data_IF_099378110059
#
_entry.id   IF_099378110059
#
_cell.length_a   1.000
_cell.length_b   1.000
_cell.length_c   1.000
_cell.angle_alpha   90.00
_cell.angle_beta   90.00
_cell.angle_gamma   90.00
#
_symmetry.space_group_name_H-M   'P 1'
#
loop_
_entity.id
_entity.type
_entity.pdbx_description
1 polymer ?
#
# COMPACT_ATOMS: atom_id res chain seq x y z
N UNK A 1 25.46 -7.93 47.24
CA UNK A 1 24.89 -9.44 46.80
C UNK A 1 24.37 -9.51 45.81
N UNK A 2 25.76 -10.36 44.83
CA UNK A 2 25.54 -10.50 43.44
C UNK A 2 24.28 -11.85 43.33
N UNK A 3 23.72 -12.55 42.05
CA UNK A 3 23.76 -13.71 41.77
C UNK A 3 23.71 -13.60 40.09
N UNK A 4 24.87 -14.05 39.69
CA UNK A 4 25.45 -15.26 38.22
C UNK A 4 24.31 -16.17 38.12
N UNK A 5 23.53 -15.95 37.08
CA UNK A 5 23.48 -17.00 36.03
C UNK A 5 24.34 -17.56 35.18
N UNK A 6 24.71 -18.66 35.28
CA UNK A 6 25.68 -19.22 34.35
C UNK A 6 25.04 -20.38 33.68
N UNK A 7 24.84 -20.14 31.95
CA UNK A 7 24.58 -20.85 31.48
C UNK A 7 25.71 -21.82 30.05
N UNK A 8 25.88 -22.81 30.45
CA UNK A 8 26.62 -23.72 30.12
C UNK A 8 26.95 -24.01 28.45
N UNK A 9 28.30 -24.20 27.72
CA UNK A 9 28.49 -24.86 26.29
C UNK A 9 28.41 -26.29 26.59
N UNK A 10 27.68 -26.24 25.40
CA UNK A 10 27.54 -27.85 24.87
C UNK A 10 28.13 -28.34 23.37
N UNK A 11 28.72 -28.63 23.49
CA UNK A 11 29.82 -28.72 21.98
C UNK A 11 29.25 -30.08 21.70
N UNK A 12 28.69 -30.30 20.15
CA UNK A 12 28.54 -31.50 19.79
C UNK A 12 29.36 -31.90 18.41
N UNK A 13 31.04 -31.64 18.27
CA UNK A 13 31.52 -32.68 17.12
C UNK A 13 31.36 -33.82 16.48
N UNK A 14 30.01 -34.00 15.31
CA UNK A 14 29.85 -34.94 14.61
C UNK A 14 30.19 -35.34 13.45
N UNK A 15 31.49 -35.67 13.30
CA UNK A 15 32.15 -36.23 12.26
C UNK A 15 31.45 -37.01 11.33
N UNK A 16 30.88 -37.13 9.93
CA UNK A 16 30.66 -37.78 8.98
C UNK A 16 31.31 -37.86 7.79
N UNK A 17 32.35 -38.84 7.24
CA UNK A 17 32.33 -39.23 6.38
C UNK A 17 32.18 -39.01 5.10
N UNK A 18 32.77 -38.23 3.90
CA UNK A 18 32.88 -38.06 2.69
C UNK A 18 32.34 -39.88 2.27
N UNK A 19 31.28 -39.86 0.78
CA UNK A 19 31.23 -40.33 0.07
C UNK A 19 30.53 -39.80 -1.01
N UNK A 20 31.59 -39.50 -1.67
CA UNK A 20 32.13 -38.41 -3.26
C UNK A 20 32.00 -40.03 -3.90
N UNK A 21 30.30 -39.40 -4.88
CA UNK A 21 30.12 -40.70 -5.78
C UNK A 21 29.61 -39.80 -6.96
N UNK A 22 30.83 -39.90 -7.61
CA UNK A 22 31.01 -39.11 -9.29
C UNK A 22 29.99 -39.91 -10.01
N UNK A 23 28.58 -39.16 -9.89
CA UNK A 23 27.74 -39.42 -10.97
C UNK A 23 27.60 -38.52 -12.05
N UNK A 24 27.47 -39.13 -13.46
CA UNK A 24 27.77 -38.36 -14.39
C UNK A 24 26.16 -37.79 -15.03
N UNK A 25 25.90 -36.44 -14.50
CA UNK A 25 24.59 -36.20 -14.83
C UNK A 25 24.38 -35.82 -16.15
N UNK A 26 23.14 -36.47 -17.17
CA UNK A 26 23.04 -36.29 -18.46
C UNK A 26 22.77 -34.85 -18.10
N UNK A 27 22.38 -34.10 -19.04
CA UNK A 27 21.93 -32.72 -18.87
C UNK A 27 20.53 -33.14 -19.49
N UNK A 28 19.44 -33.23 -18.21
CA UNK A 28 17.80 -32.67 -18.67
C UNK A 28 17.88 -31.61 -19.21
N UNK A 29 17.37 -31.98 -20.56
CA UNK A 29 17.04 -30.88 -21.69
C UNK A 29 15.84 -30.14 -20.60
N UNK A 30 15.66 -29.00 -19.61
CA UNK A 30 14.34 -28.31 -19.27
C UNK A 30 13.40 -27.74 -20.51
N UNK A 31 12.39 -28.57 -20.85
CA UNK A 31 11.79 -28.39 -21.80
C UNK A 31 10.85 -26.97 -21.58
N UNK A 32 10.84 -26.41 -21.80
CA UNK A 32 10.21 -24.93 -21.26
C UNK A 32 8.92 -25.21 -21.16
N UNK A 33 8.21 -24.64 -19.65
CA UNK A 33 7.32 -25.02 -19.64
C UNK A 33 6.51 -23.86 -20.42
N UNK A 34 5.70 -24.37 -21.14
CA UNK A 34 4.70 -23.64 -21.84
C UNK A 34 3.87 -23.07 -21.11
N UNK A 35 3.97 -21.56 -21.46
CA UNK A 35 3.21 -20.99 -20.60
C UNK A 35 1.62 -20.39 -20.51
N UNK A 36 1.13 -20.92 -21.47
CA UNK A 36 -0.35 -21.26 -22.51
C UNK A 36 -1.26 -22.27 -22.12
N UNK A 37 -0.95 -22.78 -21.00
CA UNK A 37 -1.92 -23.69 -20.98
C UNK A 37 -3.01 -22.67 -19.85
N UNK A 38 -3.77 -21.66 -20.63
CA UNK A 38 -5.14 -21.42 -20.35
C UNK A 38 -5.90 -21.86 -18.83
N UNK A 39 -5.71 -21.95 -17.83
CA UNK A 39 -6.35 -22.24 -17.05
C UNK A 39 -8.00 -22.82 -17.63
N UNK A 40 -8.81 -24.13 -18.10
CA UNK A 40 -9.89 -24.62 -18.22
C UNK A 40 -11.19 -24.12 -17.24
N UNK A 41 -10.85 -22.95 -16.40
CA UNK A 41 -11.78 -22.55 -15.50
C UNK A 41 -13.08 -21.51 -16.59
N UNK A 42 -13.97 -21.41 -15.86
CA UNK A 42 -15.08 -20.24 -16.12
C UNK A 42 -14.04 -19.16 -16.11
N UNK A 43 -14.50 -18.29 -16.42
CA UNK A 43 -13.68 -16.70 -16.49
C UNK A 43 -13.95 -15.91 -15.66
N UNK A 44 -13.35 -15.82 -15.08
CA UNK A 44 -13.39 -14.87 -13.54
C UNK A 44 -13.09 -13.34 -13.58
N UNK A 45 -14.36 -12.19 -14.38
CA UNK A 45 -13.68 -11.13 -14.39
C UNK A 45 -13.85 -10.37 -13.17
N UNK A 46 -14.43 -10.30 -12.28
CA UNK A 46 -14.38 -10.00 -10.75
C UNK A 46 -13.29 -10.03 -9.92
N UNK A 47 -12.65 -11.23 -10.32
CA UNK A 47 -11.38 -11.83 -9.60
C UNK A 47 -10.41 -10.98 -10.69
N UNK A 48 -10.21 -10.62 -11.98
CA UNK A 48 -9.50 -9.86 -12.52
C UNK A 48 -9.15 -8.27 -12.38
N UNK A 49 -10.20 -8.09 -11.92
CA UNK A 49 -10.53 -6.15 -11.32
C UNK A 49 -9.77 -6.11 -10.08
N UNK A 50 -9.86 -7.26 -9.07
CA UNK A 50 -9.33 -7.30 -7.73
C UNK A 50 -7.78 -7.61 -8.02
N UNK A 51 -7.24 -8.13 -8.49
CA UNK A 51 -5.55 -8.61 -8.67
C UNK A 51 -5.19 -7.61 -9.80
N UNK A 52 -5.99 -6.48 -11.02
CA UNK A 52 -5.03 -5.52 -11.66
C UNK A 52 -5.22 -4.57 -11.02
N UNK A 53 -6.14 -4.19 -10.04
CA UNK A 53 -6.46 -2.60 -9.09
C UNK A 53 -5.17 -2.07 -8.37
N UNK A 54 -4.78 -1.01 -9.05
CA UNK A 54 -3.36 -0.39 -9.07
C UNK A 54 -3.01 0.08 -7.66
N UNK A 55 -1.89 -0.24 -6.74
CA UNK A 55 -1.69 -0.06 -5.51
C UNK A 55 0.20 0.90 -5.63
N UNK A 56 -0.01 1.59 -5.41
CA UNK A 56 1.04 2.58 -5.52
C UNK A 56 2.44 1.59 -5.26
N UNK A 57 3.64 2.35 -5.54
CA UNK A 57 4.68 1.13 -5.15
C UNK A 57 4.69 1.40 -3.45
N UNK A 58 5.90 0.38 -2.69
CA UNK A 58 5.77 0.35 -1.68
C UNK A 58 4.40 -0.03 -0.41
N UNK A 59 3.07 0.16 -1.57
CA UNK A 59 1.98 -0.47 -0.97
C UNK A 59 1.81 -1.92 -0.89
N UNK A 60 1.23 -2.56 0.52
CA UNK A 60 0.88 -4.11 -0.35
C UNK A 60 -0.52 -4.33 0.02
N UNK A 61 -1.04 -5.17 -1.36
CA UNK A 61 -2.18 -4.94 -1.70
C UNK A 61 -3.04 -6.17 -0.66
N UNK A 62 -3.91 -6.18 -0.36
CA UNK A 62 -4.76 -7.54 0.06
C UNK A 62 -6.09 -7.44 -0.53
N UNK A 63 -5.88 -8.47 -1.13
CA UNK A 63 -7.63 -8.81 -1.51
C UNK A 63 -8.40 -10.11 -0.33
N UNK A 64 -9.72 -9.68 -0.56
CA UNK A 64 -10.59 -10.29 0.62
C UNK A 64 -11.77 -10.50 -0.35
N UNK A 65 -12.48 -12.07 -0.25
CA UNK A 65 -13.41 -12.31 -1.21
C UNK A 65 -14.14 -13.22 -0.34
N UNK A 66 -15.76 -13.26 -0.61
CA UNK A 66 -16.70 -13.88 -0.11
C UNK A 66 -17.39 -14.37 -1.09
N UNK A 67 -17.51 -15.67 -0.55
CA UNK A 67 -18.65 -16.26 -2.14
C UNK A 67 -17.59 -17.10 -2.93
N UNK A 68 -18.09 -17.55 -4.03
CA UNK A 68 -17.00 -18.00 -5.31
C UNK A 68 -17.69 -17.08 -6.70
N UNK A 69 -16.68 -16.60 -7.46
CA UNK A 69 -17.28 -16.42 -8.95
C UNK A 69 -17.12 -17.34 -9.87
N UNK A 70 -18.24 -17.91 -9.79
CA UNK A 70 -18.69 -19.49 -10.49
C UNK A 70 -19.90 -19.08 -11.46
N UNK A 71 -20.72 -17.95 -11.41
CA UNK A 71 -21.15 -17.52 -12.25
C UNK A 71 -22.75 -17.83 -11.59
N UNK A 72 -23.02 -17.55 -10.44
CA UNK A 72 -24.32 -17.60 -10.20
C UNK A 72 -25.10 -19.55 -10.05
N UNK A 73 -23.41 -20.26 -9.87
CA UNK A 73 -23.41 -21.94 -9.62
C UNK A 73 -24.15 -22.27 -7.91
N UNK A 74 -25.48 -22.67 -8.12
CA UNK A 74 -26.24 -23.26 -6.51
C UNK A 74 -25.34 -24.62 -6.13
N UNK A 75 -24.46 -24.94 -7.12
CA UNK A 75 -23.58 -25.77 -6.79
C UNK A 75 -22.28 -25.70 -5.56
N UNK A 76 -22.51 -25.34 -4.26
CA UNK A 76 -22.31 -24.87 -3.51
C UNK A 76 -22.74 -24.56 -2.47
N UNK A 77 -22.35 -24.60 -1.17
CA UNK A 77 -23.12 -24.67 0.19
C UNK A 77 -22.35 -22.82 0.65
N UNK A 78 -22.86 -21.89 0.25
CA UNK A 78 -21.89 -20.60 0.49
C UNK A 78 -23.41 -19.70 1.20
N UNK A 79 -22.34 -19.37 2.17
CA UNK A 79 -23.26 -18.56 3.06
C UNK A 79 -22.76 -17.13 3.86
N UNK A 80 -23.36 -15.97 3.28
CA UNK A 80 -22.87 -14.81 4.27
C UNK A 80 -22.70 -15.80 5.97
N UNK A 81 -21.55 -14.24 5.89
CA UNK A 81 -20.94 -14.48 7.27
C UNK A 81 -21.58 -13.09 8.35
N UNK A 82 -22.59 -13.31 9.27
CA UNK A 82 -22.96 -12.23 10.48
C UNK A 82 -21.88 -11.95 11.57
N UNK A 83 -21.54 -10.54 11.12
CA UNK A 83 -20.07 -10.26 12.89
C UNK A 83 -21.35 -10.74 13.77
N UNK A 84 -20.23 -10.93 14.74
CA UNK A 84 -20.76 -11.40 16.24
C UNK A 84 -21.57 -9.98 16.55
N UNK A 85 -21.10 -8.37 16.17
CA UNK A 85 -21.60 -7.27 16.63
C UNK A 85 -23.44 -6.98 16.64
N UNK A 86 -23.43 -8.05 15.24
CA UNK A 86 -25.07 -7.99 14.21
C UNK A 86 -25.45 -9.67 14.85
N UNK A 87 -24.92 -10.38 15.64
CA UNK A 87 -25.82 -11.45 15.95
C UNK A 87 -27.12 -11.41 16.42
N UNK A 88 -27.23 -10.36 17.37
CA UNK A 88 -28.44 -10.02 18.26
C UNK A 88 -29.75 -9.85 17.48
N UNK A 89 -29.47 -9.23 16.60
CA UNK A 89 -29.76 -9.08 15.44
C UNK A 89 -30.83 -9.89 14.35
N UNK A 90 -30.43 -11.04 14.56
CA UNK A 90 -31.06 -12.06 14.37
C UNK A 90 -32.44 -12.81 14.66
N UNK A 91 -32.65 -11.88 15.96
CA UNK A 91 -34.02 -12.12 16.86
C UNK A 91 -34.76 -11.30 16.11
N UNK A 92 -34.40 -10.16 15.28
CA UNK A 92 -35.59 -9.79 14.07
C UNK A 92 -35.69 -10.50 12.86
N UNK A 93 -37.22 -10.39 12.20
CA UNK A 93 -37.64 -11.12 11.70
C UNK A 93 -36.90 -11.22 9.86
N UNK A 94 -35.63 -10.72 9.68
CA UNK A 94 -35.18 -10.92 8.46
C UNK A 94 -34.37 -12.40 8.26
N UNK A 95 -34.77 -12.80 7.54
CA UNK A 95 -33.87 -13.79 6.75
C UNK A 95 -32.95 -13.83 5.71
N UNK A 96 -31.97 -14.57 6.66
CA UNK A 96 -30.76 -14.19 6.06
C UNK A 96 -30.75 -15.24 4.94
N UNK A 97 -29.76 -14.74 3.07
CA UNK A 97 -29.44 -15.71 2.16
C UNK A 97 -28.31 -16.26 2.21
N UNK A 98 -27.71 -17.25 1.76
CA UNK A 98 -26.71 -17.39 1.22
C UNK A 98 -26.71 -17.02 -0.45
N UNK A 99 -25.15 -17.17 -0.84
CA UNK A 99 -24.46 -16.91 -2.06
C UNK A 99 -25.59 -17.62 -3.15
N UNK A 100 -25.68 -17.11 -4.74
CA UNK A 100 -26.06 -17.57 -5.44
C UNK A 100 -27.69 -17.76 -5.44
N UNK A 101 -28.22 -17.84 -4.35
CA UNK A 101 -29.72 -17.92 -4.64
C UNK A 101 -30.40 -16.97 -4.53
N UNK A 102 -31.36 -16.73 -5.46
CA UNK A 102 -32.41 -15.64 -5.38
C UNK A 102 -33.65 -15.94 -4.43
N UNK A 103 -34.02 -15.19 -3.76
CA UNK A 103 -35.21 -15.72 -2.85
C UNK A 103 -35.91 -14.14 -2.33
N UNK A 104 -37.07 -14.58 -2.37
CA UNK A 104 -38.54 -13.66 -1.34
C UNK A 104 -37.76 -13.01 -0.42
N UNK A 105 -37.71 -12.14 -0.43
CA UNK A 105 -38.16 -11.49 0.83
C UNK A 105 -36.58 -11.17 1.93
N UNK A 106 -35.48 -11.71 1.20
CA UNK A 106 -34.28 -12.36 1.73
C UNK A 106 -32.99 -11.03 1.80
N UNK A 107 -32.25 -11.11 2.80
CA UNK A 107 -30.51 -10.49 3.16
C UNK A 107 -29.98 -10.90 3.09
N UNK A 108 -29.12 -11.11 2.09
CA UNK A 108 -27.29 -11.27 2.29
C UNK A 108 -26.60 -10.19 3.16
N UNK A 109 -25.90 -11.00 3.79
CA UNK A 109 -25.20 -10.10 4.76
C UNK A 109 -24.06 -10.96 4.84
N UNK A 110 -22.95 -10.03 4.74
CA UNK A 110 -21.23 -10.41 4.87
C UNK A 110 -20.33 -9.26 5.30
N UNK A 111 -19.19 -9.47 5.69
CA UNK A 111 -18.64 -8.70 6.13
C UNK A 111 -16.71 -8.49 6.38
N UNK A 112 -16.03 -7.46 5.64
CA UNK A 112 -14.40 -7.81 5.90
C UNK A 112 -13.71 -7.29 7.40
N UNK A 113 -12.92 -7.32 7.29
CA UNK A 113 -12.10 -7.14 8.35
C UNK A 113 -11.06 -6.69 7.96
N UNK A 114 -10.81 -4.97 7.35
CA UNK A 114 -9.99 -4.30 6.98
C UNK A 114 -8.74 -3.68 7.76
N UNK A 115 -7.81 -3.42 7.23
CA UNK A 115 -7.02 -2.87 7.99
C UNK A 115 -7.49 -1.21 7.61
N UNK A 116 -7.15 -0.27 9.02
CA UNK A 116 -7.43 0.67 8.72
C UNK A 116 -6.15 1.65 8.20
N UNK A 117 -4.95 0.77 8.09
CA UNK A 117 -3.75 1.89 7.33
C UNK A 117 -3.85 2.08 6.29
N UNK A 118 -5.02 1.87 5.14
CA UNK A 118 -5.02 1.87 3.83
C UNK A 118 -5.26 3.15 3.07
N UNK A 119 -4.22 3.52 2.02
CA UNK A 119 -4.34 3.81 1.18
C UNK A 119 -5.57 4.32 0.26
N UNK A 120 -5.91 3.35 -0.58
CA UNK A 120 -6.82 3.25 -1.76
C UNK A 120 -7.78 1.87 -1.26
N UNK A 121 -8.97 1.92 -2.11
CA UNK A 121 -9.56 0.51 -2.46
C UNK A 121 -10.53 0.08 -3.37
N UNK A 122 -10.84 -1.09 -3.81
CA UNK A 122 -12.10 -1.74 -4.96
C UNK A 122 -13.14 -2.41 -4.30
N UNK A 123 -14.34 -1.75 -4.00
CA UNK A 123 -15.14 -2.90 -4.09
C UNK A 123 -15.86 -3.57 -5.19
N UNK A 124 -15.87 -5.45 -5.52
CA UNK A 124 -15.98 -5.15 -6.30
C UNK A 124 -17.48 -7.04 -6.11
N UNK A 125 -18.46 -6.96 -6.83
CA UNK A 125 -19.46 -7.53 -6.80
C UNK A 125 -20.12 -7.86 -8.17
N UNK A 126 -20.69 -9.04 -8.06
CA UNK A 126 -21.55 -9.57 -8.89
C UNK A 126 -22.98 -9.72 -8.63
N UNK A 127 -24.06 -9.65 -9.06
CA UNK A 127 -24.93 -9.11 -8.41
C UNK A 127 -26.28 -9.52 -9.79
N UNK A 128 -27.31 -10.13 -9.97
CA UNK A 128 -28.24 -10.51 -10.55
C UNK A 128 -29.61 -9.82 -10.19
N UNK A 129 -30.41 -8.95 -10.15
CA UNK A 129 -31.45 -8.70 -9.55
C UNK A 129 -32.72 -9.81 -10.32
N UNK A 130 -33.51 -10.05 -9.64
CA UNK A 130 -34.76 -11.22 -10.25
C UNK A 130 -35.79 -10.49 -10.62
N UNK A 131 -36.15 -9.72 -9.62
CA UNK A 131 -37.34 -9.06 -9.81
C UNK A 131 -36.97 -7.27 -10.75
N UNK A 132 -38.17 -7.09 -11.14
CA UNK A 132 -38.12 -5.38 -11.52
C UNK A 132 -38.37 -4.27 -10.47
N UNK A 133 -38.58 -4.96 -9.47
CA UNK A 133 -39.79 -3.94 -8.63
C UNK A 133 -38.67 -2.71 -8.06
N UNK A 134 -37.73 -2.98 -8.10
CA UNK A 134 -36.12 -2.07 -8.02
C UNK A 134 -36.27 -1.44 -6.37
N UNK A 135 -36.99 -2.33 -5.64
CA UNK A 135 -36.52 -2.25 -3.78
C UNK A 135 -35.28 -2.65 -3.50
N UNK A 136 -34.72 -3.44 -4.30
CA UNK A 136 -33.40 -4.30 -3.98
C UNK A 136 -32.59 -2.67 -3.64
N UNK A 137 -31.73 -3.56 -2.76
CA UNK A 137 -30.55 -2.17 -2.28
C UNK A 137 -29.25 -3.04 -1.90
N UNK A 138 -28.16 -2.33 -1.85
CA UNK A 138 -26.81 -2.73 -1.66
C UNK A 138 -26.42 -1.56 -0.19
N UNK A 139 -26.15 -1.99 0.73
CA UNK A 139 -25.37 -1.02 1.56
C UNK A 139 -24.12 -1.73 1.84
N UNK A 140 -23.38 -0.92 1.78
CA UNK A 140 -21.61 -1.10 2.14
C UNK A 140 -21.28 -0.02 3.52
N UNK A 141 -20.71 -0.39 4.82
CA UNK A 141 -20.62 0.45 5.85
C UNK A 141 -20.79 0.01 7.24
N UNK A 142 -21.01 1.10 8.21
CA UNK A 142 -21.91 0.18 9.14
C UNK A 142 -23.35 0.06 9.44
N UNK A 143 -23.38 -0.89 8.80
CA UNK A 143 -24.72 -1.16 9.51
C UNK A 143 -25.47 -1.29 10.50
N UNK A 144 -24.67 -1.14 11.60
CA UNK A 144 -25.34 -1.87 12.94
C UNK A 144 -26.73 -1.16 13.52
N UNK A 145 -27.52 -1.60 13.92
CA UNK A 145 -28.37 -1.26 14.36
C UNK A 145 -28.65 0.32 15.42
N UNK A 146 -29.36 1.50 15.00
CA UNK A 146 -29.23 2.42 15.67
C UNK A 146 -29.94 2.22 16.96
N UNK A 147 -28.79 2.00 17.87
CA UNK A 147 -29.72 2.15 19.54
C UNK A 147 -29.26 3.44 19.90
N UNK A 148 -30.07 3.93 21.27
CA UNK A 148 -30.97 5.05 21.22
C UNK A 148 -29.33 5.53 22.56
N UNK A 149 -28.41 6.80 21.58
CA UNK A 149 -27.68 7.35 22.00
C UNK A 149 -25.91 6.42 21.57
N UNK A 150 -26.25 5.43 20.54
CA UNK A 150 -25.06 5.37 19.80
C UNK A 150 -24.97 5.62 18.21
N UNK A 151 -23.75 5.39 17.54
CA UNK A 151 -23.17 6.66 16.79
C UNK A 151 -24.64 5.74 15.58
N UNK A 152 -25.25 6.54 14.73
CA UNK A 152 -25.98 6.01 13.54
C UNK A 152 -25.49 5.68 12.43
N UNK A 153 -26.30 4.27 11.73
CA UNK A 153 -25.18 4.03 10.94
C UNK A 153 -25.08 4.48 9.76
N UNK A 154 -23.70 4.17 9.46
CA UNK A 154 -23.12 5.06 8.51
C UNK A 154 -22.81 4.22 7.16
N UNK A 155 -23.81 4.40 6.24
CA UNK A 155 -23.61 3.53 5.31
C UNK A 155 -23.41 3.68 4.33
N UNK A 156 -23.05 3.84 2.67
CA UNK A 156 -23.26 3.89 1.59
C UNK A 156 -24.51 3.10 0.91
N UNK A 157 -25.19 3.68 0.56
CA UNK A 157 -26.59 2.77 0.26
C UNK A 157 -27.19 3.20 -1.22
N UNK A 158 -27.30 2.36 -1.89
CA UNK A 158 -27.40 2.14 -3.51
C UNK A 158 -28.95 1.20 -3.72
N UNK A 159 -29.52 2.02 -4.53
CA UNK A 159 -30.27 1.17 -5.34
C UNK A 159 -30.41 0.16 -6.66
N UNK A 160 -30.24 -0.56 -6.75
CA UNK A 160 -29.83 -1.51 -7.89
C UNK A 160 -30.36 -1.16 -9.27
N UNK A 161 -31.41 -0.52 -9.27
CA UNK A 161 -32.05 0.15 -10.61
C UNK A 161 -31.15 0.91 -10.37
N UNK A 162 -31.11 2.21 -9.78
CA UNK A 162 -30.20 3.35 -9.84
C UNK A 162 -28.93 3.21 -9.92
N UNK A 163 -28.15 2.37 -9.31
CA UNK A 163 -26.55 1.92 -9.85
C UNK A 163 -25.49 2.59 -10.96
N UNK A 164 -26.72 2.27 -12.08
CA UNK A 164 -25.88 2.95 -13.26
C UNK A 164 -26.15 4.38 -13.58
N UNK A 165 -27.07 4.96 -13.32
CA UNK A 165 -27.50 6.49 -13.06
C UNK A 165 -26.24 7.18 -12.44
N UNK A 166 -25.92 7.08 -10.73
CA UNK A 166 -25.16 7.37 -10.08
C UNK A 166 -23.70 7.89 -10.45
N UNK A 167 -23.44 6.94 -11.84
CA UNK A 167 -21.70 7.21 -11.74
C UNK A 167 -20.82 7.35 -11.42
N UNK A 168 -20.75 6.51 -10.25
CA UNK A 168 -19.84 5.86 -8.85
C UNK A 168 -19.60 4.78 -9.18
N UNK A 169 -20.68 3.95 -10.38
CA UNK A 169 -20.24 2.41 -9.97
C UNK A 169 -20.12 1.87 -11.73
N UNK A 170 -18.40 1.45 -12.11
CA UNK A 170 -18.46 0.47 -13.25
C UNK A 170 -19.55 -0.91 -13.12
N UNK A 171 -20.35 -0.80 -14.30
CA UNK A 171 -21.15 -2.19 -14.41
C UNK A 171 -20.79 -2.50 -16.14
N UNK A 172 -20.93 -3.60 -15.08
CA UNK A 172 -20.23 -4.61 -16.65
C UNK A 172 -21.04 -5.90 -17.11
N UNK A 173 -22.52 -5.86 -17.56
CA UNK A 173 -23.34 -7.01 -17.26
C UNK A 173 -24.00 -7.01 -15.33
N UNK A 174 -23.97 -8.17 -15.37
CA UNK A 174 -23.87 -8.37 -13.91
C UNK A 174 -22.67 -7.66 -13.17
N UNK A 175 -21.63 -7.49 -13.30
CA UNK A 175 -20.36 -7.40 -12.52
C UNK A 175 -20.63 -5.66 -12.31
N UNK A 176 -20.27 -5.65 -11.46
CA UNK A 176 -20.21 -4.02 -9.96
C UNK A 176 -19.05 -3.84 -9.73
N UNK A 177 -18.93 -3.18 -9.96
CA UNK A 177 -17.28 -2.63 -9.24
C UNK A 177 -17.29 -0.73 -8.89
N UNK A 178 -16.52 -0.01 -7.63
CA UNK A 178 -16.50 1.12 -7.42
C UNK A 178 -15.71 1.25 -6.04
N UNK A 179 -14.59 2.53 -6.38
CA UNK A 179 -13.72 2.87 -5.77
C UNK A 179 -14.16 3.21 -4.24
N UNK A 180 -13.49 3.12 -3.37
CA UNK A 180 -13.69 3.27 -1.54
C UNK A 180 -13.72 4.81 -1.89
N UNK A 181 -13.28 5.63 -2.24
CA UNK A 181 -12.80 7.16 -2.68
C UNK A 181 -14.25 8.12 -2.95
N UNK A 182 -15.20 6.95 -4.03
CA UNK A 182 -16.06 7.01 -4.29
C UNK A 182 -17.09 6.75 -3.59
N UNK A 183 -17.71 5.68 -3.19
CA UNK A 183 -18.93 5.28 -2.16
C UNK A 183 -19.01 5.99 -1.39
N UNK A 184 -19.89 7.01 -1.12
CA UNK A 184 -20.21 8.04 -0.48
C UNK A 184 -21.12 7.77 0.85
N UNK A 185 -20.74 7.77 1.86
CA UNK A 185 -21.30 7.84 3.04
C UNK A 185 -22.96 8.53 3.26
N UNK A 186 -23.82 7.74 3.63
CA UNK A 186 -24.54 8.22 3.94
C UNK A 186 -25.37 8.30 5.49
N UNK A 187 -25.59 9.33 6.30
CA UNK A 187 -26.31 9.06 7.75
C UNK A 187 -27.73 8.70 8.33
N UNK A 188 -28.31 7.75 8.36
CA UNK A 188 -29.99 7.45 8.32
C UNK A 188 -30.61 8.12 10.01
N UNK A 189 -31.37 8.76 9.97
CA UNK A 189 -31.83 9.60 10.77
C UNK A 189 -33.03 8.62 11.35
N UNK A 190 -33.38 8.22 11.97
CA UNK A 190 -34.34 7.58 12.67
C UNK A 190 -36.05 8.58 12.75
N UNK A 191 -37.02 8.07 11.85
CA UNK A 191 -37.90 7.82 12.57
C UNK A 191 -38.56 9.32 12.35
N UNK A 192 -38.69 10.27 11.97
CA UNK A 192 -39.17 11.69 11.32
C UNK A 192 -39.15 11.49 10.42
N UNK A 193 -40.40 11.18 9.26
CA UNK A 193 -40.68 10.98 7.70
C UNK A 193 -40.27 12.33 7.12
N UNK A 194 -39.32 12.88 7.09
CA UNK A 194 -39.04 14.31 6.20
C UNK A 194 -37.41 13.04 5.18
N UNK A 195 -37.82 13.56 4.22
CA UNK A 195 -36.85 13.33 3.39
C UNK A 195 -35.47 13.27 3.50
N UNK A 196 -34.47 12.48 3.09
CA UNK A 196 -33.18 11.76 3.64
C UNK A 196 -32.41 13.32 3.37
N UNK A 197 -32.65 14.27 3.87
CA UNK A 197 -31.31 15.59 3.23
C UNK A 197 -29.88 14.97 3.45
N UNK A 198 -29.01 15.15 2.62
CA UNK A 198 -27.19 15.21 2.63
C UNK A 198 -26.85 15.69 3.96
N UNK A 199 -26.32 15.75 5.35
CA UNK A 199 -26.09 16.35 6.18
C UNK A 199 -24.57 15.92 5.98
N UNK A 200 -24.06 17.21 6.36
CA UNK A 200 -22.62 17.15 6.08
C UNK A 200 -22.47 16.85 7.45
N UNK A 201 -21.67 15.60 7.53
CA UNK A 201 -21.13 14.49 8.50
C UNK A 201 -19.94 15.18 9.69
N UNK A 202 -20.91 15.62 11.26
CA UNK A 202 -19.79 15.75 11.95
C UNK A 202 -18.59 15.00 11.88
N UNK A 203 -17.49 15.47 11.08
CA UNK A 203 -16.05 14.86 10.93
C UNK A 203 -16.11 14.55 9.64
N UNK A 204 -14.85 14.16 9.24
CA UNK A 204 -14.22 13.98 7.74
C UNK A 204 -14.45 12.47 7.21
N UNK A 205 -15.65 12.06 7.47
CA UNK A 205 -15.91 10.48 6.71
C UNK A 205 -17.28 10.41 6.11
N UNK A 206 -16.16 11.13 4.88
CA UNK A 206 -17.54 11.54 3.39
C UNK A 206 -17.78 9.92 2.35
N UNK A 207 -16.94 9.07 2.64
CA UNK A 207 -16.54 7.68 1.75
C UNK A 207 -16.41 6.75 2.32
N UNK A 208 -16.36 5.67 1.78
CA UNK A 208 -16.29 4.32 2.33
C UNK A 208 -14.89 3.96 2.76
N UNK A 209 -13.52 4.91 1.82
CA UNK A 209 -12.13 4.82 2.57
C UNK A 209 -11.56 5.29 3.50
N UNK A 210 -12.93 6.88 4.13
CA UNK A 210 -12.74 7.76 5.34
C UNK A 210 -13.07 6.52 6.66
N UNK A 211 -14.19 5.69 5.87
CA UNK A 211 -14.75 4.80 7.40
C UNK A 211 -13.67 4.17 7.51
N UNK A 212 -13.59 3.36 6.69
CA UNK A 212 -12.36 2.19 6.67
C UNK A 212 -10.90 2.72 7.53
N UNK A 213 -10.46 4.14 7.14
CA UNK A 213 -9.50 4.66 8.13
C UNK A 213 -9.26 5.07 9.06
N UNK A 214 -10.55 5.44 9.64
CA UNK A 214 -11.77 5.83 11.02
C UNK A 214 -11.27 4.65 12.21
N UNK A 215 -10.77 3.58 11.77
CA UNK A 215 -11.03 2.34 12.94
C UNK A 215 -9.35 2.63 13.40
N UNK A 216 -9.25 1.74 14.48
CA UNK A 216 -8.54 1.16 15.42
C UNK A 216 -7.80 0.20 15.00
N UNK A 217 -6.60 -0.05 14.08
CA UNK A 217 -6.02 -0.99 13.82
C UNK A 217 -6.70 -1.84 12.37
N UNK A 218 -8.43 -2.23 12.76
CA UNK A 218 -9.01 -3.20 11.74
C UNK A 218 -10.55 -2.50 12.02
N UNK A 219 -11.13 -1.82 10.68
CA UNK A 219 -12.60 -1.60 10.78
C UNK A 219 -13.09 -2.82 10.03
N UNK A 220 -14.29 -2.88 10.84
CA UNK A 220 -15.65 -3.74 10.43
C UNK A 220 -16.15 -3.13 8.77
N UNK A 221 -16.61 -3.56 7.69
CA UNK A 221 -17.39 -3.23 6.54
C UNK A 221 -17.87 -4.15 6.64
N UNK A 222 -19.37 -4.21 6.81
CA UNK A 222 -20.21 -4.69 6.41
C UNK A 222 -20.98 -4.66 5.40
N UNK A 223 -21.59 -5.69 4.55
CA UNK A 223 -22.23 -5.39 3.57
C UNK A 223 -23.48 -6.27 3.44
N UNK A 224 -24.58 -5.49 3.16
CA UNK A 224 -26.17 -6.19 3.17
C UNK A 224 -26.36 -5.52 1.45
N UNK A 225 -26.84 -6.85 1.28
CA UNK A 225 -27.96 -6.83 -0.21
C UNK A 225 -29.15 -7.33 -0.06
N UNK A 226 -30.44 -6.38 -0.28
CA UNK A 226 -31.55 -6.55 0.54
C UNK A 226 -32.31 -7.33 -1.05
N UNK A 227 -33.55 -8.04 -0.63
CA UNK A 227 -34.60 -8.34 -1.40
C UNK A 227 -34.73 -9.34 -1.87
N UNK A 228 -34.74 -9.36 -3.52
CA UNK A 228 -34.98 -10.61 -4.48
C UNK A 228 -33.38 -10.95 -5.69
N UNK A 229 -32.12 -10.35 -4.96
CA UNK A 229 -30.95 -10.39 -5.69
C UNK A 229 -29.82 -11.32 -5.43
N UNK A 230 -29.64 -12.41 -6.56
CA UNK A 230 -28.45 -13.16 -6.30
C UNK A 230 -27.03 -12.28 -6.31
N UNK A 231 -26.26 -12.69 -5.67
CA UNK A 231 -25.30 -12.68 -5.45
C UNK A 231 -24.50 -13.97 -5.64
N UNK A 232 -23.22 -13.59 -6.67
CA UNK A 232 -22.30 -14.29 -6.79
C UNK A 232 -21.12 -14.38 -5.71
N UNK A 233 -20.39 -13.41 -5.59
CA UNK A 233 -19.42 -13.25 -4.21
C UNK A 233 -19.37 -11.71 -4.59
N UNK A 234 -18.46 -11.33 -3.19
CA UNK A 234 -17.80 -9.88 -3.26
C UNK A 234 -16.73 -10.20 -2.67
N UNK A 235 -16.09 -9.18 -3.20
CA UNK A 235 -14.65 -8.55 -3.39
C UNK A 235 -14.34 -7.47 -2.81
N UNK A 236 -12.85 -7.67 -1.90
CA UNK A 236 -12.46 -6.19 -1.86
C UNK A 236 -10.96 -5.87 -2.35
N UNK A 237 -10.90 -5.41 -3.02
CA UNK A 237 -9.10 -5.10 -3.13
C UNK A 237 -9.00 -4.11 -2.30
N UNK A 238 -7.57 -3.81 -1.36
CA UNK A 238 -7.62 -2.53 -0.77
C UNK A 238 -5.84 -2.44 -0.77
N UNK A 239 -4.88 -1.28 -0.61
CA UNK A 239 -3.45 -0.85 -0.58
C UNK A 239 -3.02 -0.47 0.20
N UNK A 240 -2.64 -0.99 1.64
CA UNK A 240 -2.07 -0.97 2.86
C UNK A 240 -0.83 0.11 2.86
N UNK A 241 -0.65 1.17 3.21
CA UNK A 241 0.26 2.11 3.84
C UNK A 241 1.72 0.96 4.28
N UNK A 242 2.83 0.84 4.24
CA UNK A 242 3.49 0.58 5.08
C UNK A 242 3.52 1.13 6.38
N UNK A 243 3.97 0.61 7.28
CA UNK A 243 4.00 0.40 9.16
C UNK A 243 4.39 0.73 9.63
N UNK A 244 5.88 1.60 8.72
CA UNK A 244 6.44 2.59 9.56
C UNK A 244 7.07 3.83 8.57
N UNK A 245 7.03 4.79 8.55
CA UNK A 245 7.96 6.00 7.84
C UNK A 245 9.42 5.40 7.25
N UNK A 246 9.61 5.72 5.95
CA UNK A 246 11.01 5.20 6.29
C UNK A 246 11.65 6.41 4.80
N UNK A 247 12.69 6.91 4.88
CA UNK A 247 13.90 7.61 3.80
C UNK A 247 14.33 6.72 3.38
N UNK A 248 14.68 7.36 1.83
CA UNK A 248 16.18 6.86 1.09
C UNK A 248 17.18 7.25 1.63
N UNK A 249 18.25 6.80 1.92
CA UNK A 249 19.34 7.43 2.21
C UNK A 249 20.62 6.89 1.87
N UNK A 250 21.46 7.84 1.29
CA UNK A 250 22.79 7.17 0.15
C UNK A 250 23.71 7.17 1.25
N UNK A 251 24.76 6.24 0.58
CA UNK A 251 25.99 5.77 1.33
C UNK A 251 27.09 6.79 1.06
N UNK A 252 27.79 7.57 1.61
CA UNK A 252 29.43 8.62 1.61
C UNK A 252 30.16 7.08 1.77
N UNK A 253 30.28 6.68 0.67
CA UNK A 253 31.89 5.57 0.63
C UNK A 253 33.20 6.31 0.42
N UNK A 254 34.14 6.48 1.43
CA UNK A 254 35.36 7.13 1.52
C UNK A 254 36.23 6.98 0.46
N UNK A 255 36.26 5.45 -0.11
CA UNK A 255 37.08 4.92 -1.34
C UNK A 255 36.44 5.60 -2.75
N UNK A 256 35.30 6.43 -2.38
CA UNK A 256 35.18 6.99 -3.79
C UNK A 256 34.91 8.62 -4.08
N UNK A 257 35.91 8.98 -2.46
CA UNK A 257 36.61 10.22 -2.71
C UNK A 257 37.46 10.44 -3.88
N UNK A 258 37.36 11.38 -4.41
CA UNK A 258 38.66 11.58 -5.67
C UNK A 258 39.54 12.67 -5.18
N UNK A 259 40.75 12.26 -4.19
CA UNK A 259 41.03 13.38 -3.87
C UNK A 259 42.06 14.10 -4.91
N UNK A 260 42.45 13.62 -6.31
CA UNK A 260 42.50 14.52 -7.14
C UNK A 260 41.78 15.50 -7.89
N UNK A 261 40.75 15.38 -7.74
CA UNK A 261 39.53 16.18 -8.30
C UNK A 261 38.28 16.91 -7.16
N UNK A 262 38.55 16.81 -6.04
CA UNK A 262 38.15 17.23 -5.15
C UNK A 262 36.58 16.87 -5.02
N UNK A 263 35.84 16.02 -5.86
CA UNK A 263 34.71 15.12 -6.15
C UNK A 263 34.35 14.14 -5.27
N UNK A 264 33.06 13.93 -4.75
CA UNK A 264 32.73 12.80 -3.52
C UNK A 264 31.57 12.23 -4.78
N UNK A 265 31.76 10.85 -4.58
CA UNK A 265 30.46 9.88 -4.70
C UNK A 265 29.61 9.14 -3.82
N UNK A 266 28.16 9.24 -3.92
CA UNK A 266 27.69 8.85 -2.92
C UNK A 266 26.64 7.92 -3.95
N UNK A 267 26.35 6.96 -3.42
CA UNK A 267 25.22 6.19 -3.66
C UNK A 267 24.64 4.57 -2.84
N UNK A 268 23.17 4.61 -3.09
CA UNK A 268 22.83 2.80 -2.88
C UNK A 268 23.38 2.35 -3.66
N UNK A 269 24.06 1.28 -4.29
CA UNK A 269 24.19 0.37 -4.87
C UNK A 269 25.66 -0.65 -4.06
N UNK A 270 25.91 -0.35 -3.34
CA UNK A 270 26.88 -1.44 -2.23
C UNK A 270 26.59 -2.25 -2.04
N UNK A 271 26.54 -3.57 -2.56
CA UNK A 271 25.93 -4.78 -2.50
C UNK A 271 26.70 -5.46 -0.98
N UNK A 272 25.75 -5.25 -0.19
CA UNK A 272 25.95 -6.17 1.33
C UNK A 272 25.46 -8.31 1.06
N UNK A 273 25.99 -8.49 0.16
CA UNK A 273 25.63 -10.06 0.15
C UNK A 273 24.68 -10.03 -0.44
N UNK A 274 23.60 -10.13 0.48
CA UNK A 274 22.65 -10.37 0.25
C UNK A 274 21.48 -9.41 -0.70
N UNK A 275 21.06 -8.19 0.02
CA UNK A 275 20.16 -6.81 -0.30
C UNK A 275 21.47 -6.04 -0.62
N UNK A 276 20.67 -4.72 -1.38
CA UNK A 276 21.50 -3.51 -1.64
C UNK A 276 20.92 -2.43 -0.39
N UNK A 277 21.95 -1.93 -0.06
CA UNK A 277 22.06 -0.73 0.98
C UNK A 277 20.49 0.21 1.56
N UNK A 278 20.13 0.38 -0.15
CA UNK A 278 19.18 1.80 -0.10
C UNK A 278 17.63 0.49 -0.60
N UNK A 279 16.59 1.06 -0.58
CA UNK A 279 15.60 0.68 -0.93
C UNK A 279 14.82 1.75 -1.79
N UNK A 280 14.64 2.55 -2.54
CA UNK A 280 13.89 3.30 -3.53
C UNK A 280 12.49 3.57 -3.56
N UNK A 281 11.79 2.27 -2.93
CA UNK A 281 10.44 2.26 -2.82
C UNK A 281 9.62 2.52 -1.86
N UNK A 282 10.16 1.83 -0.90
CA UNK A 282 10.10 1.30 0.87
C UNK A 282 10.45 2.30 1.82
N UNK A 283 11.75 3.07 1.21
CA UNK A 283 12.56 3.37 2.04
C UNK A 283 13.55 2.81 2.48
N UNK A 284 14.74 3.13 2.67
CA UNK A 284 16.07 2.17 3.91
C UNK A 284 15.98 2.37 5.12
N UNK A 285 15.77 3.62 5.79
CA UNK A 285 16.01 4.27 7.45
C UNK A 285 15.04 4.81 7.85
N UNK A 286 14.18 4.57 8.61
CA UNK A 286 13.55 4.95 9.67
C UNK A 286 13.68 6.62 9.84
N UNK A 287 12.50 7.26 9.72
CA UNK A 287 12.30 8.73 9.48
C UNK A 287 12.93 9.39 11.11
N UNK A 288 12.17 8.61 12.10
CA UNK A 288 13.04 9.21 13.25
C UNK A 288 14.42 9.28 13.31
N UNK A 289 15.65 8.63 12.63
CA UNK A 289 16.72 8.57 12.73
C UNK A 289 17.53 9.79 12.44
N UNK A 290 18.58 9.72 13.67
CA UNK A 290 19.37 11.16 13.71
C UNK A 290 20.40 11.03 12.30
N UNK A 291 19.87 11.49 10.80
CA UNK A 291 21.40 11.61 10.13
C UNK A 291 21.57 12.40 9.84
N UNK A 292 23.15 12.75 8.63
CA UNK A 292 22.86 14.45 7.92
C UNK A 292 22.13 14.34 7.08
N UNK A 293 21.61 15.49 6.92
CA UNK A 293 20.68 16.11 5.37
C UNK A 293 22.29 16.44 4.09
N UNK A 294 21.62 15.69 2.95
CA UNK A 294 22.91 15.71 1.86
C UNK A 294 22.09 17.13 1.36
N UNK A 295 23.09 18.63 1.57
CA UNK A 295 22.46 19.79 0.56
C UNK A 295 23.05 19.73 -0.27
N UNK A 296 22.83 20.53 -1.65
CA UNK A 296 22.99 20.41 -2.97
C UNK A 296 22.71 21.89 -3.38
N UNK A 297 24.43 22.21 -4.32
CA UNK A 297 24.40 23.42 -4.88
C UNK A 297 24.25 23.28 -6.50
N UNK A 298 23.47 23.81 -6.92
CA UNK A 298 23.63 23.65 -8.84
C UNK A 298 24.55 24.36 -9.19
N UNK A 299 25.25 23.87 -9.85
CA UNK A 299 26.83 24.92 -10.27
C UNK A 299 26.69 24.68 -11.98
N UNK A 300 25.91 23.83 -12.12
CA UNK A 300 26.40 23.47 -13.86
C UNK A 300 27.12 23.35 -14.25
N UNK A 301 28.26 22.74 -13.62
CA UNK A 301 29.98 22.23 -13.76
C UNK A 301 30.06 20.97 -14.83
N UNK A 302 30.63 21.31 -16.01
CA UNK A 302 30.85 19.92 -16.59
C UNK A 302 31.93 18.63 -15.60
N UNK A 303 31.82 17.38 -16.14
CA UNK A 303 32.08 16.51 -15.62
C UNK A 303 34.08 16.71 -15.31
N UNK A 304 34.26 17.09 -14.35
CA UNK A 304 36.39 16.73 -13.49
C UNK A 304 37.16 16.27 -15.14
N UNK A 305 38.03 16.75 -15.88
CA UNK A 305 38.90 16.62 -16.75
C UNK A 305 39.79 15.11 -16.25
N UNK A 306 39.63 13.91 -16.62
CA UNK A 306 40.15 12.83 -16.26
C UNK A 306 39.69 12.01 -15.06
N UNK A 307 38.13 12.48 -14.88
CA UNK A 307 37.09 11.93 -14.68
C UNK A 307 36.75 10.65 -15.35
N UNK A 308 36.75 11.14 -16.32
CA UNK A 308 35.89 10.15 -17.91
C UNK A 308 36.67 8.94 -17.97
N UNK A 309 37.82 9.12 -17.95
CA UNK A 309 38.30 7.65 -17.84
C UNK A 309 37.48 6.37 -17.21
N UNK A 310 37.23 6.73 -16.38
CA UNK A 310 35.86 5.51 -15.62
C UNK A 310 34.58 5.47 -16.46
N UNK A 311 34.10 4.90 -16.96
CA UNK A 311 32.92 4.38 -17.58
C UNK A 311 31.80 4.91 -17.22
N UNK A 312 31.59 4.50 -15.38
CA UNK A 312 30.10 4.66 -14.34
C UNK A 312 30.65 6.57 -13.92
N UNK A 313 31.34 7.31 -14.41
CA UNK A 313 31.59 8.52 -13.37
C UNK A 313 31.10 9.59 -14.26
N UNK A 314 30.93 9.78 -15.56
CA UNK A 314 30.07 10.88 -16.13
C UNK A 314 28.44 10.15 -15.83
N UNK A 315 27.97 9.19 -15.82
CA UNK A 315 26.58 8.83 -15.49
C UNK A 315 26.24 9.21 -13.83
N UNK A 316 26.96 9.18 -13.21
CA UNK A 316 26.84 9.90 -11.18
C UNK A 316 27.40 11.16 -11.46
N UNK A 317 27.57 12.02 -12.05
CA UNK A 317 28.02 13.62 -12.52
C UNK A 317 26.43 14.43 -12.13
N UNK A 318 26.39 15.05 -11.09
CA UNK A 318 24.70 16.00 -11.15
C UNK A 318 25.66 17.72 -11.73
N UNK A 319 27.12 17.82 -11.92
CA UNK A 319 27.24 19.27 -12.13
C UNK A 319 27.33 20.13 -10.84
N UNK A 320 27.02 19.74 -9.48
CA UNK A 320 27.04 20.64 -8.72
C UNK A 320 27.86 20.37 -7.50
N UNK A 321 27.48 20.93 -6.15
CA UNK A 321 28.32 21.17 -4.92
C UNK A 321 27.03 20.57 -3.98
N UNK A 322 28.05 19.64 -3.26
CA UNK A 322 27.41 18.91 -1.94
C UNK A 322 28.13 19.17 -0.63
N UNK A 323 27.29 19.61 0.33
CA UNK A 323 27.51 19.70 1.95
C UNK A 323 26.88 18.42 2.56
N UNK A 324 27.22 18.09 3.87
CA UNK A 324 26.28 17.87 5.14
C UNK A 324 26.39 18.59 6.21
N UNK A 325 24.52 18.58 6.94
CA UNK A 325 24.49 19.43 7.45
C UNK A 325 24.42 18.55 8.81
N UNK A 326 24.67 18.67 10.27
CA UNK A 326 25.10 18.10 11.39
C UNK A 326 23.26 17.16 11.40
N UNK A 327 23.67 15.79 11.80
CA UNK A 327 22.64 14.89 12.33
C UNK A 327 21.42 15.81 12.43
N UNK A 328 20.22 15.26 11.96
CA UNK A 328 18.87 15.84 11.92
C UNK A 328 17.75 14.63 11.58
N UNK A 329 16.42 14.50 12.33
CA UNK A 329 15.65 13.36 11.90
C UNK A 329 14.84 13.47 10.64
N UNK A 330 14.81 12.77 10.04
CA UNK A 330 13.98 12.96 8.40
C UNK A 330 12.69 13.27 8.88
N UNK A 331 12.03 13.35 10.07
CA UNK A 331 10.69 13.42 10.35
C UNK A 331 10.60 14.76 11.12
N UNK A 332 11.80 15.84 10.89
CA UNK A 332 11.65 17.29 11.47
C UNK A 332 10.96 17.64 10.48
N UNK A 333 11.16 17.06 9.18
CA UNK A 333 10.50 18.63 8.36
C UNK A 333 9.41 17.88 7.25
N UNK A 334 8.36 19.02 7.57
CA UNK A 334 7.01 18.31 7.18
C UNK A 334 7.03 18.33 5.79
N UNK A 335 7.34 19.57 4.99
CA UNK A 335 7.50 19.52 3.67
C UNK A 335 8.63 19.43 3.21
N UNK A 336 9.19 19.25 1.63
CA UNK A 336 10.15 19.49 1.53
C UNK A 336 10.68 21.49 1.09
N UNK A 337 9.72 21.99 1.21
CA UNK A 337 10.36 23.46 1.28
C UNK A 337 11.10 23.44 2.54
N UNK A 338 10.68 22.67 3.73
CA UNK A 338 11.25 22.71 4.77
C UNK A 338 12.75 22.65 4.90
N UNK A 339 12.99 21.44 4.39
CA UNK A 339 14.30 20.64 4.28
C UNK A 339 15.34 21.46 3.30
N UNK A 340 14.61 22.07 1.99
CA UNK A 340 15.48 23.04 1.09
C UNK A 340 15.57 24.28 2.15
N UNK A 341 14.77 24.78 2.91
CA UNK A 341 15.30 26.31 3.72
C UNK A 341 16.09 25.72 5.04
N UNK A 342 16.31 24.77 5.30
CA UNK A 342 17.59 24.34 6.17
C UNK A 342 18.50 24.28 5.43
N UNK A 343 18.30 23.58 4.10
CA UNK A 343 19.60 23.32 3.97
C UNK A 343 20.56 25.08 2.99
N UNK A 344 19.72 25.84 2.56
CA UNK A 344 19.74 27.07 2.85
C UNK A 344 20.13 27.77 4.06
N UNK A 345 19.85 27.32 4.65
CA UNK A 345 19.99 28.19 6.22
C UNK A 345 21.05 27.69 6.57
N UNK A 346 21.94 26.42 6.37
CA UNK A 346 23.27 26.65 6.93
C UNK A 346 24.08 26.09 6.05
N UNK A 347 23.80 26.75 4.37
CA UNK A 347 25.08 26.85 3.38
C UNK A 347 24.82 28.09 2.64
N UNK A 348 23.68 28.83 2.54
CA UNK A 348 23.44 30.46 1.99
C UNK A 348 21.91 30.08 1.02
N UNK A 349 21.74 31.47 0.19
CA UNK A 349 20.55 31.47 -0.70
C UNK A 349 21.30 30.32 -2.27
N UNK A 350 20.30 29.54 -2.43
CA UNK A 350 20.58 28.84 -3.35
C UNK A 350 21.01 27.08 -2.95
N UNK A 351 21.67 26.65 -2.34
CA UNK A 351 21.07 25.29 -1.74
C UNK A 351 19.98 24.50 -1.41
N UNK A 352 20.02 23.50 -1.37
CA UNK A 352 18.47 22.53 -1.43
C UNK A 352 18.86 21.45 -1.23
N UNK A 353 17.39 20.51 -0.65
CA UNK A 353 18.07 19.17 -0.49
C UNK A 353 18.41 18.54 -1.84
N UNK A 354 19.77 17.78 -1.37
CA UNK A 354 20.21 16.63 -2.65
C UNK A 354 18.51 15.89 -2.75
N UNK A 355 18.77 15.26 -4.09
CA UNK A 355 17.59 14.84 -4.78
C UNK A 355 18.28 13.28 -5.33
N UNK A 356 17.41 11.77 -5.23
CA UNK A 356 17.95 10.67 -5.71
C UNK A 356 18.48 10.78 -7.65
N UNK A 357 17.65 11.69 -7.69
CA UNK A 357 17.76 11.69 -9.10
C UNK A 357 18.67 13.50 -9.72
N UNK A 358 19.64 13.58 -8.63
CA UNK A 358 20.55 14.60 -8.93
C UNK A 358 21.45 14.03 -9.83
N UNK A 359 22.09 12.92 -9.73
CA UNK A 359 22.94 12.24 -11.00
C UNK A 359 21.97 11.57 -12.07
N UNK A 360 22.71 11.52 -13.15
CA UNK A 360 22.64 11.13 -14.11
C UNK A 360 22.32 9.41 -14.13
N UNK A 361 22.05 8.35 -13.32
CA UNK A 361 21.35 7.12 -12.57
C UNK A 361 21.14 7.59 -11.64
N UNK A 362 19.92 7.57 -11.18
CA UNK A 362 19.13 6.99 -10.23
C UNK A 362 19.62 6.68 -8.60
N UNK A 363 19.60 7.13 -7.59
CA UNK A 363 20.41 6.32 -6.41
C UNK A 363 22.08 6.49 -6.46
N UNK A 364 22.14 7.21 -7.95
CA UNK A 364 23.75 7.94 -7.76
C UNK A 364 24.12 9.26 -7.66
N UNK A 365 24.85 9.72 -7.07
CA UNK A 365 25.26 11.29 -7.01
C UNK A 365 26.78 11.62 -6.81
N UNK A 366 27.21 12.28 -8.08
CA UNK A 366 28.78 12.18 -7.73
C UNK A 366 28.74 13.89 -8.20
N UNK A 367 29.21 14.86 -7.04
CA UNK A 367 29.50 16.25 -7.19
C UNK A 367 30.82 16.98 -6.76
N UNK A 368 30.63 17.79 -7.00
CA UNK A 368 32.21 18.52 -5.69
C UNK A 368 31.30 18.78 -4.34
N UNK A 369 32.64 18.59 -3.55
CA UNK A 369 32.69 18.46 -2.14
C UNK A 369 33.07 17.72 -1.03
N UNK A 370 33.57 17.89 -0.03
CA UNK A 370 33.88 17.01 1.40
C UNK A 370 32.86 17.09 2.20
N UNK A 371 32.68 15.52 2.23
CA UNK A 371 31.74 15.01 3.25
C UNK A 371 32.53 14.31 4.54
N UNK A 372 33.30 14.80 4.87
CA UNK A 372 34.29 14.29 5.86
C UNK A 372 35.26 12.62 5.25
N UNK A 373 35.73 11.81 6.18
CA UNK A 373 36.30 10.70 5.79
C UNK A 373 35.32 9.71 6.45
N UNK A 374 34.55 10.04 7.13
CA UNK A 374 33.72 9.08 7.90
C UNK A 374 32.97 8.54 7.02
N UNK A 375 32.29 6.91 7.03
CA UNK A 375 31.43 6.64 5.86
C UNK A 375 30.32 6.61 7.13
N UNK A 376 29.24 7.18 6.26
CA UNK A 376 27.93 7.46 7.09
C UNK A 376 26.76 7.41 6.28
N UNK A 377 25.55 7.24 6.29
CA UNK A 377 23.94 7.61 5.40
C UNK A 377 23.91 9.71 5.76
N UNK A 378 23.15 9.23 4.33
CA UNK A 378 22.51 10.74 4.54
C UNK A 378 21.20 10.68 4.08
N UNK A 379 20.84 11.69 4.41
CA UNK A 379 18.83 12.03 3.94
C UNK A 379 18.86 12.41 2.44
N UNK A 380 18.39 12.34 1.64
CA UNK A 380 18.18 12.86 0.43
C UNK A 380 16.36 12.41 -0.17
N UNK A 381 16.13 13.66 -0.66
CA UNK A 381 14.90 13.36 -1.46
C UNK A 381 15.15 12.41 -2.43
N UNK A 382 13.59 12.12 -2.98
CA UNK A 382 13.14 10.98 -3.54
C UNK A 382 11.58 11.49 -4.40
N UNK A 383 11.76 11.91 -5.07
CA UNK A 383 10.59 12.49 -6.19
C UNK A 383 9.58 11.56 -6.39
N UNK A 384 8.34 11.51 -6.59
CA UNK A 384 7.04 10.43 -6.83
C UNK A 384 7.10 9.48 -6.03
N UNK A 385 7.96 9.19 -5.10
CA UNK A 385 8.00 7.81 -4.47
C UNK A 385 7.22 8.28 -2.42
N UNK A 386 5.79 8.52 -2.58
CA UNK A 386 5.00 9.33 -0.97
C UNK A 386 6.41 7.95 0.10
N UNK A 387 6.20 7.13 -0.12
CA UNK A 387 6.77 6.06 1.25
C UNK A 387 8.09 6.05 1.05
N UNK A 388 9.27 6.60 0.22
CA UNK A 388 10.48 6.90 0.21
C UNK A 388 11.01 7.71 0.49
N UNK A 389 10.40 8.66 1.11
CA UNK A 389 10.68 10.04 1.73
C UNK A 389 9.90 10.80 3.11
N UNK A 390 10.76 11.37 4.04
CA UNK A 390 10.30 11.52 5.14
C UNK A 390 9.53 12.65 5.48
N UNK A 391 9.35 13.30 4.29
CA UNK A 391 8.60 14.30 4.46
C UNK A 391 7.19 14.39 3.26
N UNK A 392 6.67 16.01 3.23
CA UNK A 392 5.27 15.89 2.13
C UNK A 392 5.84 16.63 1.00
N UNK A 393 5.27 16.96 -0.17
CA UNK A 393 5.47 17.70 -1.23
C UNK A 393 4.61 18.79 -1.32
#
# INVERSE_FOLDING_TARGET
>A
MARLRVFAWGSFIGLCLALVALGFALPLALRPVSADAEPDGPAQPGMAILQDFPCHRAETKQIFVRGVEDGFSIEGREFGRLHPRLENERTRSVAFGPYDQVQADRILSDYFELPSNISSGVFVTRLRPVSGNGTDTLSIGDVSPFRAGERSPTVSMHRLTAMAEEGTWTIEGDLHSARFEELRLQRYRSATHEEPRAFHLDGDLNTILDYVRSGDGVQILDVWIGDDTAVDFIGVAVCEEPPREKGVSLVLNSNWRRSSTGASALGCDEWQGDHYICDPYLGDTPCETAQPLLCFFDLGSPVPAGAEARSTYEFDWSGGVIATTPDVRGDSFRTISEADAYCSGQFGEGWRTARYHDGLRPGRLSAFGGLGDEARRVWVDIMGQPYSTCWTR
#
